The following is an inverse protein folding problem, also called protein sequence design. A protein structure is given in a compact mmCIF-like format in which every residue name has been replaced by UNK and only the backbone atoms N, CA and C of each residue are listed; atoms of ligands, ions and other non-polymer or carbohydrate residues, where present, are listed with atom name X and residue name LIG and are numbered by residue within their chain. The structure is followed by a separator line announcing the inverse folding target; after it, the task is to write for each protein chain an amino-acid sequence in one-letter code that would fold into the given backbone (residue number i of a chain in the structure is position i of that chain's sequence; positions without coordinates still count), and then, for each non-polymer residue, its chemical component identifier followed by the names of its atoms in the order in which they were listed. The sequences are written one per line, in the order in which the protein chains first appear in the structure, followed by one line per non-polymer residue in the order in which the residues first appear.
data_IF_876846913547
#
_entry.id   IF_876846913547
#
_cell.length_a   1.000
_cell.length_b   1.000
_cell.length_c   1.000
_cell.angle_alpha   90.00
_cell.angle_beta   90.00
_cell.angle_gamma   90.00
#
_symmetry.space_group_name_H-M   'P 1'
#
loop_
_entity.id
_entity.type
_entity.pdbx_description
1 polymer ?
#
# COMPACT_ATOMS: atom_id res chain seq x y z
N UNK A 1 -15.80 3.02 -11.48
CA UNK A 1 -15.11 1.59 -11.18
C UNK A 1 -13.71 1.36 -9.89
N UNK A 2 -14.21 1.11 -9.16
CA UNK A 2 -13.51 1.04 -8.02
C UNK A 2 -11.74 0.33 -8.28
N UNK A 3 -10.75 1.11 -7.83
CA UNK A 3 -9.43 0.15 -8.02
C UNK A 3 -9.11 -0.47 -6.47
N UNK A 4 -8.65 -1.55 -6.24
CA UNK A 4 -8.79 -2.20 -4.75
C UNK A 4 -7.09 -2.28 -4.65
N UNK A 5 -6.36 -1.83 -3.55
CA UNK A 5 -5.08 -1.79 -3.10
C UNK A 5 -4.53 -2.94 -2.23
N UNK A 6 -4.64 -3.66 -2.84
CA UNK A 6 -4.41 -5.20 -2.11
C UNK A 6 -3.31 -5.47 -1.28
N UNK A 7 -3.03 -5.75 -0.31
CA UNK A 7 -1.76 -6.21 0.82
C UNK A 7 -1.60 -7.60 0.79
N UNK A 8 -0.69 -8.10 0.64
CA UNK A 8 -0.47 -9.23 0.26
C UNK A 8 0.12 -9.90 1.30
N UNK A 9 -0.61 -10.51 2.47
CA UNK A 9 -0.28 -11.03 3.81
C UNK A 9 0.96 -11.90 3.83
N UNK A 10 0.49 -12.81 2.88
CA UNK A 10 1.62 -14.00 3.12
C UNK A 10 2.68 -13.93 2.18
N UNK A 11 2.96 -13.07 1.66
CA UNK A 11 4.01 -12.14 1.15
C UNK A 11 4.45 -11.34 1.99
N UNK A 12 4.14 -11.01 2.95
CA UNK A 12 4.55 -10.29 4.05
C UNK A 12 5.30 -11.17 5.33
N UNK A 13 4.70 -12.06 5.27
CA UNK A 13 5.09 -13.68 6.12
C UNK A 13 6.46 -14.35 5.75
N UNK A 14 6.79 -13.88 4.49
CA UNK A 14 7.55 -14.75 3.51
C UNK A 14 8.66 -14.15 3.45
N UNK A 15 8.56 -12.90 3.40
CA UNK A 15 9.34 -11.67 3.57
C UNK A 15 10.55 -10.99 4.74
N UNK A 16 9.52 -11.30 5.48
CA UNK A 16 9.79 -11.42 7.37
C UNK A 16 10.86 -12.92 7.76
N UNK A 17 10.38 -14.06 6.59
CA UNK A 17 11.56 -15.18 6.63
C UNK A 17 12.73 -15.34 5.50
N UNK A 18 12.89 -13.94 4.98
CA UNK A 18 14.09 -13.69 3.74
C UNK A 18 13.69 -13.50 2.65
N UNK A 19 12.48 -14.28 2.59
CA UNK A 19 12.01 -13.60 0.68
C UNK A 19 12.23 -12.17 0.31
N UNK A 20 11.90 -12.15 -1.21
CA UNK A 20 11.91 -10.57 -1.43
C UNK A 20 10.85 -10.97 -2.46
N UNK A 21 9.67 -10.92 -2.26
CA UNK A 21 8.12 -10.47 -3.13
C UNK A 21 7.14 -9.65 -2.64
N UNK A 22 7.02 -9.15 -4.29
CA UNK A 22 6.33 -7.68 -4.20
C UNK A 22 4.62 -8.19 -3.03
N UNK A 23 5.16 -7.12 -2.39
CA UNK A 23 3.50 -7.64 -1.38
C UNK A 23 2.52 -6.69 -1.41
N UNK A 24 2.39 -5.96 -3.15
CA UNK A 24 1.22 -4.95 -3.16
C UNK A 24 0.65 -5.38 -4.29
N UNK A 25 -0.53 -5.43 -4.36
CA UNK A 25 -1.14 -5.59 -5.62
C UNK A 25 -2.25 -3.96 -6.06
N UNK A 26 -2.36 -3.31 -7.20
CA UNK A 26 -3.20 -2.31 -7.86
C UNK A 26 -3.82 -3.18 -8.64
N UNK A 27 -5.29 -3.66 -8.23
CA UNK A 27 -6.20 -4.34 -9.24
C UNK A 27 -7.23 -3.17 -9.70
N UNK A 28 -7.23 -2.85 -11.04
CA UNK A 28 -8.53 -2.44 -11.53
C UNK A 28 -9.38 -3.66 -12.35
N UNK A 29 -10.15 -3.09 -12.82
CA UNK A 29 -10.77 -3.94 -14.26
C UNK A 29 -10.15 -4.91 -15.21
N UNK A 30 -9.16 -4.45 -15.18
CA UNK A 30 -7.92 -4.26 -16.42
C UNK A 30 -7.07 -5.64 -16.07
N UNK A 31 -6.86 -5.16 -14.89
CA UNK A 31 -4.80 -5.56 -14.94
C UNK A 31 -4.81 -5.80 -13.37
N UNK A 32 -3.63 -6.53 -12.78
CA UNK A 32 -3.33 -6.92 -11.74
C UNK A 32 -1.76 -6.86 -11.63
N UNK A 33 -1.53 -5.17 -11.53
CA UNK A 33 -0.14 -4.74 -11.39
C UNK A 33 0.58 -4.78 -9.69
N UNK A 34 1.67 -5.84 -9.99
CA UNK A 34 2.56 -6.11 -8.70
C UNK A 34 3.50 -4.91 -8.06
N UNK A 35 3.63 -4.60 -6.82
CA UNK A 35 5.21 -3.71 -6.92
C UNK A 35 5.26 -3.54 -5.23
N UNK A 36 5.86 -2.72 -4.40
CA UNK A 36 5.79 -2.38 -2.94
C UNK A 36 5.68 -1.23 -2.81
N UNK A 37 5.06 -0.32 -3.90
CA UNK A 37 4.68 1.20 -3.63
C UNK A 37 4.07 1.43 -4.96
N UNK A 38 2.74 2.31 -4.15
CA UNK A 38 1.94 2.69 -5.56
C UNK A 38 1.58 4.63 -4.58
N UNK A 39 1.35 5.02 -5.95
CA UNK A 39 0.72 6.33 -5.84
C UNK A 39 -0.31 6.69 -6.07
N UNK A 40 -1.16 7.46 -5.35
CA UNK A 40 -2.74 7.19 -5.36
C UNK A 40 -2.78 9.04 -6.13
N UNK A 41 -3.29 9.22 -7.01
CA UNK A 41 -3.72 10.78 -7.33
C UNK A 41 -5.01 11.28 -7.60
N UNK A 42 -5.27 12.69 -7.51
CA UNK A 42 -6.32 13.01 -8.46
C UNK A 42 -6.80 12.87 -9.87
N UNK A 43 -7.97 13.40 -9.92
CA UNK A 43 -8.27 13.80 -11.52
C UNK A 43 -7.13 15.07 -11.92
N UNK A 44 -6.81 15.88 -10.79
CA UNK A 44 -5.83 16.81 -11.65
C UNK A 44 -3.97 16.46 -11.95
N UNK A 45 -4.22 14.83 -11.59
CA UNK A 45 -2.75 14.32 -11.35
C UNK A 45 -1.95 15.18 -9.89
N UNK A 46 -2.35 15.44 -8.84
CA UNK A 46 -1.56 16.00 -7.62
C UNK A 46 -1.61 14.45 -7.15
N UNK A 47 -0.80 14.25 -6.32
CA UNK A 47 -0.19 13.09 -5.55
C UNK A 47 -1.31 13.46 -3.86
N UNK A 48 -2.09 12.47 -3.59
CA UNK A 48 -3.01 12.54 -2.70
C UNK A 48 -2.64 11.82 -1.55
N UNK A 49 -2.13 10.16 -1.97
CA UNK A 49 -1.26 9.93 -0.86
C UNK A 49 -0.70 8.74 -1.72
N UNK A 50 0.08 7.87 -0.64
CA UNK A 50 1.21 6.78 -0.81
C UNK A 50 0.85 5.47 -0.07
N UNK A 51 1.32 4.52 -0.93
CA UNK A 51 0.72 2.56 -0.04
C UNK A 51 2.41 2.62 -0.16
N UNK A 52 2.46 2.09 1.03
CA UNK A 52 4.06 2.05 0.80
C UNK A 52 4.22 0.32 1.65
N UNK A 53 5.25 -0.25 1.02
CA UNK A 53 5.78 -1.69 1.56
C UNK A 53 7.36 -1.45 1.94
N UNK A 54 7.75 -1.32 3.47
CA UNK A 54 8.81 -1.09 3.78
C UNK A 54 9.42 -1.77 5.07
N UNK A 55 10.18 -2.48 4.13
CA UNK A 55 10.20 -4.02 5.54
C UNK A 55 11.67 -3.58 6.27
N UNK A 56 12.49 -3.16 5.95
CA UNK A 56 13.61 -2.43 6.50
C UNK A 56 13.41 -1.08 7.66
N UNK A 57 12.47 -0.48 6.83
CA UNK A 57 12.17 0.93 7.89
C UNK A 57 10.99 0.53 7.86
N UNK A 58 10.60 -0.10 9.33
CA UNK A 58 8.63 -0.06 9.23
C UNK A 58 8.69 1.21 9.91
N UNK A 59 7.21 1.69 10.22
CA UNK A 59 6.71 2.51 11.41
C UNK A 59 7.33 1.91 12.74
N UNK A 60 7.16 3.23 13.85
CA UNK A 60 7.94 3.05 15.68
C UNK A 60 6.76 1.72 15.88
N UNK A 61 5.51 1.98 15.64
CA UNK A 61 4.76 0.33 15.50
C UNK A 61 4.78 -1.14 15.21
N UNK A 62 6.01 -1.03 14.10
CA UNK A 62 6.26 -2.38 13.58
C UNK A 62 5.71 -2.69 12.29
N UNK A 63 4.96 -1.85 11.91
CA UNK A 63 3.87 -2.03 10.79
C UNK A 63 5.10 -1.55 9.61
N UNK A 64 5.07 -2.63 8.62
CA UNK A 64 5.55 -3.10 7.37
C UNK A 64 4.83 -2.41 6.19
N UNK A 65 3.69 -2.06 6.17
CA UNK A 65 2.36 -1.71 5.23
C UNK A 65 1.88 -0.42 6.07
N UNK A 66 1.70 0.44 4.88
CA UNK A 66 1.00 1.83 5.60
C UNK A 66 0.30 2.77 4.52
N UNK A 67 -0.41 3.39 4.69
CA UNK A 67 -0.54 4.58 3.49
C UNK A 67 -0.34 6.10 4.72
N UNK A 68 0.19 6.87 3.39
CA UNK A 68 0.64 8.14 3.88
C UNK A 68 -0.30 8.99 3.40
N UNK A 69 -0.53 10.20 3.91
CA UNK A 69 -0.93 11.59 2.87
C UNK A 69 -0.95 12.94 3.53
N UNK A 70 -0.97 13.92 3.26
CA UNK A 70 -1.16 15.01 3.92
C UNK A 70 -2.05 15.82 4.03
N UNK A 71 -3.50 15.01 3.30
CA UNK A 71 -4.61 15.68 3.40
C UNK A 71 -5.35 15.55 4.62
N UNK A 72 -6.65 16.40 4.62
CA UNK A 72 -7.03 16.05 6.18
C UNK A 72 -7.84 14.55 6.22
N UNK A 73 -7.84 14.02 7.26
CA UNK A 73 -8.17 12.09 6.95
C UNK A 73 -9.35 12.36 8.75
N UNK A 74 -10.72 11.99 8.07
CA UNK A 74 -11.79 11.87 8.86
C UNK A 74 -11.65 10.27 9.49
N UNK A 75 -11.99 10.29 10.98
CA UNK A 75 -12.54 9.04 11.45
C UNK A 75 -13.67 8.60 11.58
N UNK A 76 -14.28 7.30 11.16
CA UNK A 76 -15.53 6.97 11.52
C UNK A 76 -15.45 5.49 12.55
N UNK A 77 -16.13 5.75 13.07
CA UNK A 77 -16.85 4.67 14.09
C UNK A 77 -17.61 4.12 13.69
N UNK A 78 -17.56 3.12 13.76
CA UNK A 78 -18.37 2.35 13.44
C UNK A 78 -19.49 1.29 14.33
#
# INVERSE_FOLDING_TARGET
MKTLLHVNQHHIKANNKGANLPVLTVKDYKQNRKCNSAIIKDHDNNIVAKLIYSPDKPLACGAKVWIETELKVETTNE
#
